data_IF_105155708551
#
_entry.id   IF_105155708551
#
_cell.length_a   1.000
_cell.length_b   1.000
_cell.length_c   1.000
_cell.angle_alpha   90.00
_cell.angle_beta   90.00
_cell.angle_gamma   90.00
#
_symmetry.space_group_name_H-M   'P 1'
#
loop_
_entity.id
_entity.type
_entity.pdbx_description
1 polymer ?
#
# COMPACT_ATOMS: atom_id res chain seq x y z
N UNK A 1 -10.91 16.73 -1.71
CA UNK A 1 -9.79 15.44 -1.56
C UNK A 1 -7.88 16.14 -1.17
N UNK A 2 -7.51 14.61 -0.50
CA UNK A 2 -6.39 15.12 -0.75
C UNK A 2 -5.20 13.93 -0.97
N UNK A 3 -4.01 14.23 -1.71
CA UNK A 3 -2.89 12.99 -2.01
C UNK A 3 -2.32 12.55 -0.89
N UNK A 4 -2.55 11.66 -0.37
CA UNK A 4 -1.77 10.98 -0.20
C UNK A 4 -0.42 9.92 -0.19
N UNK A 5 0.86 9.83 0.33
CA UNK A 5 2.12 9.18 -0.50
C UNK A 5 1.90 8.00 1.00
N UNK A 6 1.89 6.75 0.67
CA UNK A 6 1.34 5.84 1.41
C UNK A 6 2.89 4.72 1.73
N UNK A 7 3.71 4.51 2.27
CA UNK A 7 4.81 3.20 2.00
C UNK A 7 4.47 1.98 2.82
N UNK A 8 5.05 1.06 2.74
CA UNK A 8 5.08 -0.04 3.09
C UNK A 8 5.98 -0.92 2.43
N UNK A 9 5.52 -2.70 3.10
CA UNK A 9 5.86 -3.30 2.14
C UNK A 9 5.16 -4.62 1.84
N UNK A 10 5.61 -5.05 1.27
CA UNK A 10 4.44 -6.72 0.83
C UNK A 10 5.42 -7.32 0.55
N UNK A 11 4.88 -8.98 0.64
CA UNK A 11 5.46 -9.77 0.81
C UNK A 11 5.04 -10.54 -0.58
N UNK A 12 5.68 -10.95 -1.19
CA UNK A 12 6.62 -11.06 -2.76
C UNK A 12 7.79 -11.72 -2.96
N UNK A 13 8.60 -12.01 -4.30
CA UNK A 13 9.72 -12.16 -4.83
C UNK A 13 9.24 -13.61 -5.49
N UNK A 14 10.45 -14.42 -5.79
CA UNK A 14 10.58 -15.44 -6.69
C UNK A 14 10.14 -16.86 -5.53
N UNK A 15 10.52 -16.66 -4.63
CA UNK A 15 9.65 -17.34 -3.55
C UNK A 15 8.43 -16.88 -2.63
N UNK A 16 7.96 -16.20 -2.32
CA UNK A 16 7.03 -15.44 -1.76
C UNK A 16 7.32 -15.16 -0.78
N UNK A 17 8.41 -14.90 -0.54
CA UNK A 17 8.68 -14.62 1.60
C UNK A 17 9.89 -13.46 2.00
N UNK A 18 9.39 -12.87 0.42
CA UNK A 18 10.58 -11.86 1.09
C UNK A 18 9.57 -10.44 1.33
N UNK A 19 9.64 -9.40 2.04
CA UNK A 19 9.40 -8.48 1.98
C UNK A 19 9.59 -7.01 0.95
N UNK A 20 8.80 -6.91 0.08
CA UNK A 20 9.55 -5.80 -0.88
C UNK A 20 8.78 -4.25 -0.21
N UNK A 21 9.86 -3.54 -0.46
CA UNK A 21 9.07 -1.65 0.08
C UNK A 21 7.94 -1.19 -1.28
N UNK A 22 7.54 -0.81 -0.77
CA UNK A 22 6.45 0.20 -1.75
C UNK A 22 6.25 1.20 -1.29
N UNK A 23 5.84 2.17 -2.58
CA UNK A 23 5.09 3.32 -2.40
C UNK A 23 4.62 3.94 -3.53
N UNK A 24 3.05 4.08 -2.84
CA UNK A 24 2.01 5.10 -3.84
C UNK A 24 1.52 6.08 -3.79
N UNK A 25 0.99 6.82 -3.82
CA UNK A 25 0.57 7.82 -3.99
C UNK A 25 -1.04 7.93 -4.30
N UNK A 26 -1.87 7.93 -3.65
CA UNK A 26 -3.48 8.16 -3.81
C UNK A 26 -3.68 9.29 -3.66
N UNK A 27 -5.30 9.63 -4.44
CA UNK A 27 -6.19 10.57 -3.49
C UNK A 27 -7.41 10.04 -3.32
N UNK A 28 -7.72 10.53 -2.15
CA UNK A 28 -8.79 10.01 -1.27
C UNK A 28 -9.16 11.14 -0.30
N UNK A 29 -10.54 11.03 0.84
CA UNK A 29 -10.77 11.49 1.51
C UNK A 29 -9.97 11.88 2.68
N UNK A 30 -9.56 10.72 3.01
CA UNK A 30 -8.99 10.71 4.04
C UNK A 30 -7.61 9.62 4.36
N UNK A 31 -7.06 9.59 5.33
CA UNK A 31 -6.15 8.66 5.51
C UNK A 31 -6.83 7.18 5.30
N UNK A 32 -7.56 6.44 6.13
CA UNK A 32 -8.12 5.74 6.70
C UNK A 32 -8.60 5.01 4.46
N UNK A 33 -9.14 5.85 3.97
CA UNK A 33 -10.10 5.62 2.62
C UNK A 33 -8.55 5.26 1.43
N UNK A 34 -7.02 5.97 2.18
CA UNK A 34 -6.08 6.15 1.05
C UNK A 34 -4.97 4.63 1.47
N UNK A 35 -5.54 4.54 2.45
CA UNK A 35 -4.70 2.86 3.23
C UNK A 35 -5.03 2.18 2.29
N UNK A 36 -7.24 1.87 2.38
CA UNK A 36 -7.93 0.91 1.96
C UNK A 36 -7.68 0.57 0.51
N UNK A 37 -7.52 2.11 -0.18
CA UNK A 37 -7.50 1.72 -1.90
C UNK A 37 -5.62 1.05 -2.24
N UNK A 38 -5.38 1.24 -0.86
CA UNK A 38 -3.46 1.34 -1.30
C UNK A 38 -3.58 -0.45 -1.36
N UNK A 39 -4.06 -1.04 0.29
CA UNK A 39 -4.25 -2.39 -0.01
C UNK A 39 -5.40 -3.51 -1.45
N UNK A 40 -6.05 -2.49 -1.97
CA UNK A 40 -6.57 -3.16 -3.06
C UNK A 40 -5.70 -2.84 -4.06
N UNK A 41 -4.92 -1.52 -4.38
CA UNK A 41 -3.94 -1.90 -5.36
C UNK A 41 -2.83 -2.88 -5.50
N UNK A 42 -2.31 -3.05 -4.04
CA UNK A 42 -1.21 -3.84 -3.98
C UNK A 42 -1.64 -5.60 -4.18
N UNK A 43 -2.94 -5.73 -3.55
CA UNK A 43 -3.24 -7.36 -3.84
C UNK A 43 -4.01 -6.97 -4.99
N UNK A 44 -4.55 -6.55 -5.57
CA UNK A 44 -4.76 -6.32 -6.87
C UNK A 44 -3.59 -6.71 -8.00
N UNK A 45 -2.48 -5.82 -7.94
CA UNK A 45 -1.55 -6.25 -8.51
C UNK A 45 -0.47 -7.55 -8.16
N UNK A 46 -0.27 -8.00 -7.09
CA UNK A 46 0.53 -8.90 -6.99
C UNK A 46 -0.41 -10.39 -6.13
N UNK A 47 -1.83 -10.13 -6.41
CA UNK A 47 -2.71 -10.96 -5.75
C UNK A 47 -2.20 -11.60 -4.80
N UNK A 48 -2.19 -10.61 -3.80
CA UNK A 48 -1.68 -10.58 -2.17
C UNK A 48 -3.33 -10.55 -1.32
N UNK A 49 -3.19 -10.88 0.07
CA UNK A 49 -4.07 -10.89 0.81
C UNK A 49 -3.43 -9.59 1.23
N UNK A 50 -4.78 -8.64 2.99
CA UNK A 50 -4.23 -8.27 3.04
C UNK A 50 -2.95 -8.20 4.49
N UNK A 51 -3.13 -10.06 4.82
CA UNK A 51 -2.15 -10.03 5.79
C UNK A 51 -0.58 -10.26 5.68
N UNK A 52 -0.54 -10.08 4.00
CA UNK A 52 0.89 -9.92 3.04
C UNK A 52 1.57 -8.54 3.26
N UNK A 53 0.40 -7.59 3.51
CA UNK A 53 0.98 -5.67 2.77
C UNK A 53 0.85 -5.27 4.49
N UNK A 54 1.97 -4.49 4.65
CA UNK A 54 2.12 -3.85 5.70
C UNK A 54 2.18 -2.25 4.95
N UNK A 55 1.55 -1.53 6.05
CA UNK A 55 1.60 0.12 6.11
C UNK A 55 2.55 0.49 6.95
N UNK A 56 3.91 0.95 6.68
CA UNK A 56 4.79 1.85 7.66
C UNK A 56 4.68 3.13 7.97
N UNK A 57 4.17 3.68 6.72
CA UNK A 57 3.83 5.11 6.76
C UNK A 57 2.84 6.28 5.77
N UNK A 58 2.34 6.86 6.01
CA UNK A 58 1.45 7.49 5.44
C UNK A 58 0.94 9.14 5.70
N UNK A 59 1.81 9.62 4.51
CA UNK A 59 2.03 11.42 4.66
C UNK A 59 0.77 11.61 3.70
N UNK A 60 0.34 12.92 3.73
CA UNK A 60 -0.52 13.79 3.15
C UNK A 60 0.50 14.52 2.41
N UNK A 61 0.47 14.21 0.92
CA UNK A 61 1.24 15.23 -0.27
C UNK A 61 0.01 15.98 -0.92
N UNK A 62 0.25 17.18 -1.09
CA UNK A 62 -0.31 17.91 -1.91
C UNK A 62 0.47 18.34 -3.51
#
# INVERSE_FOLDING_TARGET
MSNFEIRGQYKGGLVGKTWLPFSKVVESQNEKNAVNKVYSLIGSEHGLKRGLIKIDEVKTVE
#
